data_IF_962707013161
#
_entry.id   IF_962707013161
#
_cell.length_a   1.000
_cell.length_b   1.000
_cell.length_c   1.000
_cell.angle_alpha   90.00
_cell.angle_beta   90.00
_cell.angle_gamma   90.00
#
_symmetry.space_group_name_H-M   'P 1'
#
loop_
_entity.id
_entity.type
_entity.pdbx_description
1 polymer ?
#
# COMPACT_ATOMS: atom_id res chain seq x y z
N UNK A 1 -21.85 28.74 -3.42
CA UNK A 1 -21.84 27.63 -4.21
C UNK A 1 -20.90 26.66 -4.11
N UNK A 2 -21.39 25.58 -3.19
CA UNK A 2 -20.51 24.02 -3.05
C UNK A 2 -20.21 23.61 -4.22
N UNK A 3 -18.73 23.93 -4.38
CA UNK A 3 -18.17 23.36 -5.62
C UNK A 3 -17.58 22.10 -5.43
N UNK A 4 -18.41 21.02 -6.14
CA UNK A 4 -18.54 19.64 -6.15
C UNK A 4 -16.42 19.48 -6.81
N UNK A 5 -15.31 18.39 -6.35
CA UNK A 5 -14.63 18.26 -7.05
C UNK A 5 -14.14 16.61 -6.97
N UNK A 6 -13.62 16.80 -7.89
CA UNK A 6 -13.77 15.16 -8.51
C UNK A 6 -12.37 14.25 -7.41
N UNK A 7 -12.33 13.59 -6.29
CA UNK A 7 -11.29 12.84 -5.75
C UNK A 7 -10.38 12.02 -7.06
N UNK A 8 -8.77 12.82 -6.55
CA UNK A 8 -7.82 12.18 -7.31
C UNK A 8 -7.43 10.65 -7.19
N UNK A 9 -8.01 9.61 -6.25
CA UNK A 9 -7.56 8.78 -5.91
C UNK A 9 -9.02 7.80 -6.18
N UNK A 10 -9.93 8.04 -5.85
CA UNK A 10 -11.33 7.32 -6.45
C UNK A 10 -12.11 7.30 -7.43
N UNK A 11 -11.84 8.44 -8.29
CA UNK A 11 -12.76 9.77 -9.45
C UNK A 11 -13.98 9.83 -8.75
N UNK A 12 -14.67 9.63 -7.87
CA UNK A 12 -15.75 10.01 -7.54
C UNK A 12 -15.61 11.54 -7.15
N UNK A 13 -17.04 12.39 -7.52
CA UNK A 13 -17.03 14.00 -6.98
C UNK A 13 -17.51 13.60 -5.46
N UNK A 14 -17.01 14.61 -4.85
CA UNK A 14 -17.04 14.73 -3.80
C UNK A 14 -17.18 16.57 -3.65
N UNK A 15 -18.33 17.04 -2.14
CA UNK A 15 -18.13 17.70 -1.23
C UNK A 15 -17.50 18.06 -0.34
N UNK A 16 -17.23 17.15 0.35
CA UNK A 16 -15.81 16.82 1.46
C UNK A 16 -14.78 15.94 1.06
N UNK A 17 -13.68 17.38 0.98
CA UNK A 17 -12.17 16.78 0.41
C UNK A 17 -11.02 17.44 1.15
N UNK A 18 -10.16 16.68 1.17
CA UNK A 18 -8.88 18.21 1.83
C UNK A 18 -8.20 18.15 0.01
N UNK A 19 -7.18 18.88 0.59
CA UNK A 19 -6.34 19.21 -0.40
C UNK A 19 -5.10 18.37 -0.04
N UNK A 20 -4.49 18.30 -1.49
CA UNK A 20 -3.30 17.03 -1.78
C UNK A 20 -2.14 17.88 -1.40
N UNK A 21 -1.89 18.40 0.16
CA UNK A 21 -0.60 19.10 0.26
C UNK A 21 0.67 18.22 0.51
N UNK A 22 1.99 18.51 0.76
CA UNK A 22 3.22 17.69 0.77
C UNK A 22 3.02 16.63 1.65
N UNK A 23 2.02 16.50 2.75
CA UNK A 23 2.59 15.42 3.86
C UNK A 23 1.48 14.45 3.16
N UNK A 24 0.52 14.38 2.57
CA UNK A 24 -0.40 13.54 2.37
C UNK A 24 0.66 13.07 0.86
N UNK A 25 1.19 13.75 -0.10
CA UNK A 25 2.23 13.06 -1.01
C UNK A 25 3.28 12.58 -0.55
N UNK A 26 4.05 12.58 0.52
CA UNK A 26 4.69 11.67 1.31
C UNK A 26 4.35 10.44 2.40
N UNK A 27 3.09 10.51 2.47
CA UNK A 27 2.20 9.37 2.64
C UNK A 27 1.76 8.78 1.55
N UNK A 28 1.41 8.84 0.41
CA UNK A 28 1.27 8.05 -0.67
C UNK A 28 2.04 7.56 -1.22
N UNK A 29 3.71 8.06 -1.20
CA UNK A 29 4.92 7.60 -1.33
C UNK A 29 5.14 6.16 -0.45
N UNK A 30 4.86 6.25 0.52
CA UNK A 30 5.02 5.36 1.53
C UNK A 30 4.31 4.57 1.22
N UNK A 31 3.09 4.80 0.75
CA UNK A 31 2.23 3.84 0.70
C UNK A 31 2.16 2.85 -0.45
N UNK A 32 3.31 3.50 -1.52
CA UNK A 32 3.37 2.86 -2.79
C UNK A 32 2.51 3.30 -3.80
N UNK A 33 1.78 3.94 -3.82
CA UNK A 33 0.42 4.73 -4.48
C UNK A 33 1.54 5.98 -5.33
N UNK A 34 2.07 5.92 -6.32
CA UNK A 34 2.74 6.96 -7.42
C UNK A 34 1.62 7.35 -8.14
N UNK A 35 1.21 8.79 -7.72
CA UNK A 35 -0.49 9.03 -8.24
C UNK A 35 0.10 10.40 -8.96
N UNK A 36 -0.14 10.27 -10.10
CA UNK A 36 0.17 11.63 -10.81
C UNK A 36 -0.58 12.91 -10.05
N UNK A 37 -0.20 13.61 -9.43
CA UNK A 37 -1.11 14.95 -9.38
C UNK A 37 -0.21 16.64 -10.07
N UNK A 38 0.15 16.01 -11.52
CA UNK A 38 0.92 17.51 -12.41
C UNK A 38 -0.38 17.93 -13.17
N UNK A 39 -1.25 16.69 -13.38
CA UNK A 39 -2.77 17.74 -14.44
C UNK A 39 -3.50 18.06 -14.30
N UNK A 40 -3.71 18.96 -12.78
CA UNK A 40 -4.47 19.81 -11.99
C UNK A 40 -4.15 20.88 -11.64
N UNK A 41 -4.77 22.17 -11.75
CA UNK A 41 -4.43 23.14 -10.60
C UNK A 41 -4.65 22.89 -9.23
N UNK A 42 -5.44 22.10 -8.42
CA UNK A 42 -5.71 22.14 -7.17
C UNK A 42 -6.09 20.29 -7.01
N UNK A 43 -5.29 19.48 -6.70
CA UNK A 43 -5.47 18.08 -6.44
C UNK A 43 -6.00 17.90 -4.77
N UNK A 44 -7.09 17.27 -5.41
CA UNK A 44 -8.23 17.04 -3.92
C UNK A 44 -7.92 15.31 -3.98
N UNK A 45 -8.73 14.88 -2.91
CA UNK A 45 -8.83 13.44 -2.27
C UNK A 45 -10.21 13.86 -1.38
N UNK A 46 -11.08 13.07 -1.65
CA UNK A 46 -12.67 13.00 -0.59
C UNK A 46 -11.98 12.47 0.75
N UNK A 47 -13.05 12.51 1.68
CA UNK A 47 -12.65 12.02 3.10
C UNK A 47 -12.61 10.92 3.35
N UNK A 48 -13.25 10.18 2.53
CA UNK A 48 -13.12 8.36 2.37
C UNK A 48 -11.65 7.91 2.20
N UNK A 49 -11.04 8.60 1.16
CA UNK A 49 -9.84 8.32 0.41
C UNK A 49 -8.91 9.18 1.72
N UNK A 50 -9.04 10.13 2.03
CA UNK A 50 -7.99 10.59 3.09
C UNK A 50 -7.98 9.80 4.54
N UNK A 51 -9.33 9.06 4.74
CA UNK A 51 -9.12 8.35 5.82
C UNK A 51 -8.58 6.98 6.04
N UNK A 52 -8.54 6.09 4.70
CA UNK A 52 -7.65 5.40 4.43
C UNK A 52 -6.47 5.53 3.85
N UNK A 53 -5.83 6.97 3.25
CA UNK A 53 -4.71 7.19 3.52
C UNK A 53 -4.00 6.68 4.87
N UNK A 54 -4.43 7.66 6.04
CA UNK A 54 -4.36 7.55 7.44
C UNK A 54 -3.98 6.62 7.94
N UNK A 55 -5.34 5.80 7.54
CA UNK A 55 -5.51 4.38 8.13
C UNK A 55 -4.66 3.31 7.75
N UNK A 56 -4.05 3.54 6.38
CA UNK A 56 -3.08 2.23 5.89
C UNK A 56 -1.70 2.68 6.39
N UNK A 57 -1.16 3.90 6.45
CA UNK A 57 0.27 4.88 7.06
C UNK A 57 0.35 4.28 8.71
N UNK A 58 -0.39 4.21 9.66
CA UNK A 58 -0.43 3.54 10.66
C UNK A 58 -0.26 2.67 10.39
N UNK A 59 -1.03 1.27 9.99
CA UNK A 59 -1.03 -0.11 9.54
C UNK A 59 0.44 -0.45 9.21
N UNK A 60 0.99 0.62 8.18
CA UNK A 60 2.34 -0.12 7.53
C UNK A 60 3.49 0.77 8.44
N UNK A 61 3.03 1.45 9.28
CA UNK A 61 3.93 1.96 9.84
C UNK A 61 4.25 1.10 11.33
N UNK A 62 3.29 0.44 11.50
CA UNK A 62 3.26 -0.54 12.74
C UNK A 62 3.78 -1.72 12.48
N UNK A 63 3.78 -2.28 11.03
CA UNK A 63 4.35 -3.35 10.40
C UNK A 63 6.08 -3.30 9.92
N UNK A 64 6.49 -2.02 9.31
CA UNK A 64 8.11 -1.51 9.78
C UNK A 64 8.38 -1.64 10.71
N UNK A 65 8.03 -0.76 11.88
CA UNK A 65 8.48 -1.00 13.53
C UNK A 65 8.46 -2.46 13.48
N UNK A 66 7.67 -2.99 13.28
CA UNK A 66 7.91 -4.53 13.76
C UNK A 66 9.39 -5.67 12.83
N UNK A 67 9.54 -5.13 11.34
CA UNK A 67 10.31 -5.34 10.61
C UNK A 67 11.83 -5.09 11.12
N UNK A 68 11.97 -3.87 11.91
CA UNK A 68 12.99 -3.33 12.36
C UNK A 68 13.54 -3.70 13.63
N UNK A 69 12.11 -4.34 14.35
CA UNK A 69 12.68 -4.99 15.58
C UNK A 69 13.16 -6.63 15.31
N UNK A 70 13.17 -6.99 14.13
CA UNK A 70 13.26 -8.71 13.58
C UNK A 70 14.71 -8.44 12.60
N UNK A 71 14.93 -7.55 11.94
CA UNK A 71 15.74 -7.37 11.02
C UNK A 71 17.29 -7.98 12.04
N UNK A 72 17.57 -7.11 13.25
CA UNK A 72 18.91 -8.09 14.00
C UNK A 72 19.16 -9.24 14.43
N UNK A 73 17.46 -9.82 14.99
CA UNK A 73 17.81 -11.37 15.00
C UNK A 73 17.58 -12.13 13.64
N UNK A 74 17.35 -11.83 12.56
CA UNK A 74 17.34 -12.52 10.94
C UNK A 74 19.04 -12.27 10.61
N UNK A 75 19.57 -10.93 10.90
CA UNK A 75 20.88 -11.26 10.08
C UNK A 75 21.52 -12.08 11.20
N UNK A 76 21.81 -12.28 12.33
CA UNK A 76 22.30 -13.02 13.58
C UNK A 76 21.90 -14.40 13.06
N UNK A 77 21.22 -15.27 12.58
CA UNK A 77 20.32 -16.43 12.12
C UNK A 77 21.54 -16.58 10.66
N UNK A 78 21.83 -16.01 10.40
CA UNK A 78 22.71 -15.99 8.98
C UNK A 78 21.60 -17.33 7.89
N UNK A 79 20.52 -16.92 7.19
CA UNK A 79 19.56 -17.81 6.74
C UNK A 79 18.59 -18.87 7.12
N UNK A 80 18.74 -18.79 8.48
CA UNK A 80 17.89 -19.41 9.33
C UNK A 80 16.42 -19.18 9.62
N UNK A 81 15.41 -19.85 9.38
CA UNK A 81 13.92 -19.10 10.04
C UNK A 81 14.47 -18.16 11.27
N UNK A 82 13.68 -17.66 11.63
CA UNK A 82 13.98 -17.01 13.42
C UNK A 82 12.54 -17.46 13.74
N UNK A 83 12.27 -17.36 15.14
CA UNK A 83 11.35 -18.07 16.28
C UNK A 83 11.01 -16.22 16.69
N UNK A 84 9.73 -16.13 16.37
CA UNK A 84 9.01 -14.72 16.60
C UNK A 84 9.07 -14.77 18.55
N UNK A 85 8.57 -15.93 18.71
CA UNK A 85 8.68 -15.82 20.20
C UNK A 85 9.80 -15.88 21.09
N UNK A 86 10.55 -16.47 20.26
CA UNK A 86 11.90 -16.12 21.23
C UNK A 86 12.43 -15.32 21.18
N UNK A 87 12.31 -13.72 19.88
CA UNK A 87 12.70 -12.39 19.40
C UNK A 87 11.43 -11.80 20.72
N UNK A 88 9.92 -12.17 20.63
CA UNK A 88 9.57 -11.55 21.72
C UNK A 88 9.73 -11.53 22.84
N UNK A 89 10.43 -12.92 23.41
CA UNK A 89 11.08 -13.07 24.79
C UNK A 89 12.12 -11.89 25.08
N UNK A 90 13.17 -11.86 23.97
CA UNK A 90 14.02 -11.42 24.30
C UNK A 90 14.19 -9.56 24.62
N UNK A 91 13.13 -9.22 23.71
CA UNK A 91 12.80 -7.76 23.84
C UNK A 91 12.26 -7.13 25.14
N UNK A 92 11.53 -8.37 26.13
CA UNK A 92 10.75 -8.19 27.06
C UNK A 92 11.80 -8.15 28.20
N UNK A 93 12.79 -9.32 28.41
CA UNK A 93 13.90 -9.85 29.50
C UNK A 93 15.27 -9.70 28.41
N UNK A 94 15.77 -8.69 27.81
CA UNK A 94 17.35 -8.29 27.65
C UNK A 94 18.09 -9.28 28.60
N UNK A 95 18.85 -10.13 28.03
CA UNK A 95 19.68 -11.16 28.64
C UNK A 95 19.32 -12.45 29.59
N UNK A 96 18.13 -13.00 29.48
CA UNK A 96 17.36 -14.14 30.05
C UNK A 96 17.74 -15.38 28.76
N UNK A 97 17.69 -16.51 29.31
CA UNK A 97 17.88 -18.13 28.49
C UNK A 97 16.59 -17.84 28.34
N UNK A 98 15.79 -18.28 26.82
CA UNK A 98 14.96 -19.08 26.17
C UNK A 98 13.70 -19.01 27.24
N UNK A 99 12.66 -18.69 27.01
CA UNK A 99 10.88 -18.62 27.55
C UNK A 99 10.63 -20.31 27.08
N UNK A 100 9.64 -20.46 28.18
CA UNK A 100 8.73 -21.29 28.59
C UNK A 100 7.54 -21.30 27.31
N UNK A 101 7.27 -23.05 26.62
CA UNK A 101 5.60 -23.27 26.36
C UNK A 101 4.09 -22.25 26.38
N UNK A 102 4.27 -21.05 26.17
CA UNK A 102 2.82 -20.03 26.04
C UNK A 102 2.47 -20.44 24.83
N UNK A 103 1.25 -21.03 24.07
CA UNK A 103 0.39 -21.08 23.21
C UNK A 103 -0.27 -20.18 22.74
N UNK A 104 0.09 -18.70 23.21
CA UNK A 104 -0.65 -17.56 22.99
C UNK A 104 0.59 -17.16 21.16
N UNK A 105 0.00 -17.43 20.11
CA UNK A 105 0.60 -16.80 19.06
C UNK A 105 0.89 -15.33 19.33
N UNK A 106 1.73 -15.03 18.09
CA UNK A 106 2.76 -13.91 18.17
C UNK A 106 2.03 -13.59 16.72
N UNK A 107 1.71 -12.32 16.44
CA UNK A 107 1.37 -11.68 15.01
C UNK A 107 3.03 -10.92 14.70
N UNK A 108 3.11 -11.60 13.13
CA UNK A 108 4.26 -11.40 12.34
C UNK A 108 4.69 -9.84 12.15
N UNK A 109 3.06 -9.31 12.04
CA UNK A 109 3.39 -7.94 11.50
C UNK A 109 3.07 -7.08 12.44
N UNK A 110 2.27 -6.98 13.47
CA UNK A 110 2.51 -6.41 14.59
C UNK A 110 3.37 -6.54 16.18
N UNK A 111 3.92 -7.81 16.00
CA UNK A 111 4.80 -8.30 17.41
C UNK A 111 3.88 -8.37 18.19
N UNK A 112 2.45 -7.81 18.34
CA UNK A 112 1.58 -8.06 19.79
C UNK A 112 1.16 -10.04 19.86
N UNK A 113 0.64 -10.20 20.86
CA UNK A 113 0.06 -11.74 21.29
C UNK A 113 -1.91 -11.13 20.93
N UNK A 114 -1.86 -11.49 20.30
CA UNK A 114 -3.62 -12.06 19.68
C UNK A 114 -4.06 -13.14 19.19
N UNK A 115 -5.19 -13.29 18.83
CA UNK A 115 -5.74 -14.36 18.04
C UNK A 115 -5.19 -14.24 16.85
N UNK A 116 -4.38 -15.79 16.46
CA UNK A 116 -3.88 -15.40 14.94
C UNK A 116 -4.19 -16.46 14.33
N UNK A 117 -4.41 -16.59 12.94
CA UNK A 117 -4.33 -17.33 12.35
C UNK A 117 -3.25 -17.52 11.36
N UNK A 118 -3.02 -18.96 10.41
CA UNK A 118 -1.95 -19.47 10.00
C UNK A 118 -2.08 -18.41 8.52
N UNK A 119 -0.95 -17.86 8.04
CA UNK A 119 -0.99 -17.48 6.55
C UNK A 119 -1.31 -18.31 5.26
N UNK A 120 -1.16 -19.79 6.05
CA UNK A 120 -1.51 -20.79 5.06
C UNK A 120 -3.18 -21.17 4.33
N UNK A 121 -3.92 -20.46 5.30
CA UNK A 121 -5.32 -20.40 4.81
C UNK A 121 -5.38 -19.85 3.70
N UNK A 122 -4.36 -18.77 2.95
CA UNK A 122 -4.70 -18.17 1.63
C UNK A 122 -3.34 -18.92 0.64
N UNK A 123 -3.41 -19.04 -0.35
CA UNK A 123 -2.44 -19.47 -1.44
C UNK A 123 -1.38 -18.85 -1.40
N UNK A 124 -0.19 -19.76 -1.66
CA UNK A 124 0.66 -18.98 -1.04
C UNK A 124 1.34 -17.81 -2.33
N UNK A 125 0.90 -17.89 -3.22
CA UNK A 125 0.69 -16.76 -4.45
C UNK A 125 0.18 -15.43 -4.15
N UNK A 126 -0.86 -15.72 -3.99
CA UNK A 126 -1.68 -14.44 -3.18
C UNK A 126 -1.66 -14.04 -2.44
N UNK A 127 -0.69 -14.34 -1.72
CA UNK A 127 -0.03 -13.70 -0.01
C UNK A 127 1.04 -13.16 -0.41
N UNK A 128 2.05 -13.35 -1.45
CA UNK A 128 3.38 -12.74 -1.65
C UNK A 128 2.82 -11.60 -2.50
N UNK A 129 1.75 -11.52 -3.61
CA UNK A 129 1.40 -10.40 -4.28
C UNK A 129 1.33 -9.64 -3.43
N UNK A 130 0.01 -9.50 -2.27
CA UNK A 130 -0.60 -8.73 -1.26
C UNK A 130 0.66 -8.24 -0.77
N UNK A 131 1.45 -8.76 -0.21
CA UNK A 131 2.91 -8.07 0.58
C UNK A 131 3.76 -7.58 -0.25
N UNK A 132 3.81 -7.57 -1.28
CA UNK A 132 4.50 -7.05 -2.33
C UNK A 132 4.49 -5.73 -2.89
N UNK A 133 2.85 -5.17 -3.09
CA UNK A 133 1.80 -3.83 -3.15
C UNK A 133 1.42 -3.41 -1.76
N UNK A 134 1.55 -4.03 -0.32
CA UNK A 134 1.64 -3.22 0.59
C UNK A 134 2.83 -3.14 1.62
N UNK A 135 3.30 -3.93 1.56
CA UNK A 135 4.30 -4.37 3.26
C UNK A 135 5.50 -4.96 2.11
N UNK A 136 6.03 -4.63 1.02
CA UNK A 136 7.35 -5.17 0.69
C UNK A 136 8.27 -5.51 1.20
N UNK A 137 8.71 -4.46 2.41
CA UNK A 137 9.67 -4.35 3.35
C UNK A 137 9.53 -5.67 4.05
N UNK A 138 8.40 -6.18 4.49
CA UNK A 138 8.31 -7.36 5.29
C UNK A 138 8.27 -8.40 4.85
N UNK A 139 9.48 -9.66 5.39
CA UNK A 139 9.64 -10.76 4.79
C UNK A 139 8.86 -11.88 5.68
N UNK A 140 8.02 -12.17 5.46
CA UNK A 140 7.47 -13.52 5.87
C UNK A 140 8.15 -14.62 6.12
N UNK A 141 8.98 -14.65 5.13
CA UNK A 141 9.69 -16.46 4.89
C UNK A 141 10.84 -16.45 5.65
N UNK A 142 11.43 -15.70 6.16
CA UNK A 142 12.40 -14.97 7.73
C UNK A 142 11.93 -15.83 8.97
N UNK A 143 10.61 -15.98 8.86
CA UNK A 143 10.47 -16.45 10.26
C UNK A 143 9.27 -17.89 10.12
N UNK A 144 9.95 -18.53 11.52
CA UNK A 144 9.33 -19.63 11.31
C UNK A 144 8.00 -19.84 11.48
N UNK A 145 6.84 -20.27 10.91
CA UNK A 145 5.69 -20.85 11.04
C UNK A 145 4.82 -19.54 10.93
N UNK A 146 4.86 -18.49 10.55
CA UNK A 146 4.35 -16.88 10.74
C UNK A 146 2.95 -16.94 10.71
N UNK A 147 2.26 -16.59 11.64
CA UNK A 147 1.09 -16.51 12.01
C UNK A 147 0.74 -14.53 11.93
N UNK A 148 -0.27 -14.25 11.92
CA UNK A 148 -0.90 -13.02 11.94
C UNK A 148 -2.29 -12.79 12.76
N UNK A 149 -2.54 -11.61 13.05
CA UNK A 149 -3.92 -11.81 13.46
C UNK A 149 -5.00 -11.45 12.94
N UNK A 150 -6.09 -11.38 13.27
CA UNK A 150 -7.29 -11.15 12.84
C UNK A 150 -7.41 -9.40 12.18
N UNK A 151 -6.56 -8.19 13.11
CA UNK A 151 -6.84 -6.95 12.93
C UNK A 151 -5.31 -6.72 11.79
N UNK A 152 -4.43 -7.47 11.78
CA UNK A 152 -3.43 -6.92 10.89
C UNK A 152 -3.64 -7.80 9.67
N UNK A 153 -4.63 -8.90 9.22
CA UNK A 153 -5.08 -9.80 8.23
C UNK A 153 -6.62 -8.96 7.70
N UNK A 154 -7.04 -7.99 8.71
CA UNK A 154 -8.50 -7.19 7.88
C UNK A 154 -8.13 -5.78 7.62
N UNK A 155 -6.83 -5.59 8.06
CA UNK A 155 -6.16 -4.22 7.55
C UNK A 155 -5.54 -4.54 6.61
N UNK A 156 -4.37 -5.60 6.35
CA UNK A 156 -3.83 -5.60 5.11
C UNK A 156 -4.95 -6.25 3.81
N UNK A 157 -5.54 -6.88 4.02
CA UNK A 157 -6.70 -6.96 2.88
C UNK A 157 -7.14 -6.17 2.31
N UNK A 158 -7.81 -4.96 3.08
CA UNK A 158 -8.53 -3.86 2.75
C UNK A 158 -7.20 -2.60 2.61
N UNK A 159 -6.03 -2.86 2.54
CA UNK A 159 -5.13 -1.99 2.35
C UNK A 159 -5.29 -2.60 1.09
N UNK A 160 -4.53 -4.30 0.46
CA UNK A 160 -4.78 -4.26 -0.57
C UNK A 160 -5.44 -3.80 -1.72
N UNK A 161 -7.06 -3.97 -1.02
CA UNK A 161 -8.04 -3.45 -2.29
C UNK A 161 -7.59 -2.32 -2.34
N UNK A 162 -7.62 -1.29 -1.83
CA UNK A 162 -7.50 0.05 -1.97
C UNK A 162 -6.27 0.40 -2.93
N UNK A 163 -5.28 -0.18 -2.89
CA UNK A 163 -4.45 -0.01 -3.50
C UNK A 163 -4.74 -0.36 -5.06
N UNK A 164 -4.89 -1.40 -4.95
CA UNK A 164 -5.93 -2.15 -6.35
C UNK A 164 -6.54 -1.13 -6.87
N UNK A 165 -7.31 -0.70 -6.02
CA UNK A 165 -8.65 0.29 -6.98
C UNK A 165 -8.03 1.61 -7.21
N UNK A 166 -7.30 1.87 -6.04
CA UNK A 166 -6.73 3.17 -7.08
C UNK A 166 -6.11 3.11 -8.13
N UNK A 167 -4.88 2.38 -8.58
CA UNK A 167 -3.71 1.95 -9.15
C UNK A 167 -4.60 1.88 -10.65
N UNK A 168 -5.99 1.42 -10.75
CA UNK A 168 -6.42 0.44 -11.78
C UNK A 168 -7.09 1.88 -12.18
N UNK A 169 -7.78 2.80 -11.65
CA UNK A 169 -8.28 3.62 -12.09
C UNK A 169 -7.53 4.86 -12.74
N UNK A 170 -5.86 4.81 -12.35
CA UNK A 170 -5.11 5.40 -12.78
C UNK A 170 -4.73 5.31 -14.39
N UNK A 171 -4.66 3.43 -14.59
CA UNK A 171 -4.20 2.74 -15.55
C UNK A 171 -5.09 3.62 -16.95
N UNK A 172 -6.48 3.72 -16.45
CA UNK A 172 -7.38 3.33 -17.24
C UNK A 172 -7.58 4.79 -17.49
N UNK A 173 -6.83 6.19 -17.00
CA UNK A 173 -6.73 7.73 -17.60
C UNK A 173 -5.63 7.73 -18.66
N UNK A 174 -4.63 7.04 -18.26
CA UNK A 174 -2.95 7.18 -19.50
C UNK A 174 -3.73 6.67 -20.75
N UNK A 175 -4.55 5.42 -20.36
CA UNK A 175 -4.73 4.56 -21.39
C UNK A 175 -6.13 5.79 -22.02
N UNK A 176 -6.63 6.69 -22.15
CA UNK A 176 -7.84 7.56 -22.52
C UNK A 176 -7.34 8.90 -23.29
N UNK A 177 -6.40 9.69 -22.41
CA UNK A 177 -5.68 10.64 -22.84
C UNK A 177 -4.64 10.46 -24.08
N UNK A 178 -3.79 8.86 -23.95
CA UNK A 178 -3.52 8.41 -25.49
C UNK A 178 -4.21 8.03 -26.62
N UNK A 179 -5.34 7.84 -26.03
CA UNK A 179 -6.58 7.69 -27.76
C UNK A 179 -6.96 9.00 -27.86
N UNK A 180 -6.82 10.13 -26.92
CA UNK A 180 -7.30 11.41 -27.77
C UNK A 180 -6.27 11.92 -28.59
N UNK A 181 -4.85 12.21 -27.72
CA UNK A 181 -3.51 12.24 -28.62
C UNK A 181 -3.88 11.75 -29.83
N UNK A 182 -3.85 10.08 -29.55
CA UNK A 182 -3.87 9.77 -31.83
C UNK A 182 -5.13 10.51 -32.34
N UNK A 183 -6.20 11.05 -31.81
CA UNK A 183 -7.78 11.39 -32.54
C UNK A 183 -7.11 13.11 -33.16
N UNK A 184 -6.23 13.38 -32.46
CA UNK A 184 -5.75 15.12 -32.66
C UNK A 184 -4.95 15.15 -33.57
N UNK A 185 -3.86 14.28 -34.08
CA UNK A 185 -3.09 14.00 -34.87
C UNK A 185 -3.04 13.73 -36.73
N UNK A 186 -4.50 12.85 -36.52
CA UNK A 186 -5.24 12.48 -37.71
C UNK A 186 -5.78 13.56 -38.31
N UNK A 187 -6.65 14.44 -37.29
CA UNK A 187 -7.23 15.80 -38.21
C UNK A 187 -6.38 16.92 -38.81
N UNK A 188 -5.37 16.94 -38.31
CA UNK A 188 -4.08 18.24 -39.00
C UNK A 188 -3.69 18.05 -40.67
N UNK A 189 -3.83 16.49 -40.82
CA UNK A 189 -3.52 16.52 -42.09
C UNK A 189 -4.48 16.30 -43.23
N UNK A 190 -5.16 17.24 -43.72
CA UNK A 190 -5.59 18.02 -44.90
C UNK A 190 -6.55 19.13 -45.18
N UNK A 191 -6.45 20.41 -44.58
CA UNK A 191 -6.92 21.21 -45.85
C UNK A 191 -5.86 21.87 -46.68
N UNK A 192 -6.26 22.72 -47.75
CA UNK A 192 -5.45 23.61 -48.36
C UNK A 192 -4.12 23.05 -49.39
N UNK A 193 -4.38 22.94 -51.02
CA UNK A 193 -4.83 24.10 -51.64
C UNK A 193 -5.73 23.69 -52.39
N UNK A 194 -6.34 25.27 -53.08
CA UNK A 194 -7.26 25.68 -53.87
C UNK A 194 -6.06 26.35 -54.85
N UNK A 195 -6.14 26.03 -56.09
CA UNK A 195 -5.87 27.29 -57.41
C UNK A 195 -5.01 28.09 -57.15
N UNK A 196 -4.20 28.53 -58.25
CA UNK A 196 -3.66 29.55 -58.89
C UNK A 196 -3.46 29.15 -60.76
N UNK A 197 -4.63 30.31 -60.79
CA UNK A 197 -5.00 30.27 -62.31
C UNK A 197 -3.72 30.91 -63.33
N UNK A 198 -3.29 31.51 -64.35
CA UNK A 198 -1.78 31.88 -65.24
C UNK A 198 -1.97 30.98 -66.33
#
# INVERSE_FOLDING_TARGET
MTSQKACKLCFKESKDFQVVEEIIREILDVLLLKIDFSLNEESVVCERCADSIYKFFEFKSVCLYSEDHMVPFIRTMKGMKVDIVEVAYLKENPGAATLSDSDDAICRLCLKRDRCVDLNIFSENVVDDILAKCIPEVDMKSTRDPKICLSCQTSLLNYYQFVTECLAKQENIVEHDDQEAIKSDELDIKTEEEECDG
#
